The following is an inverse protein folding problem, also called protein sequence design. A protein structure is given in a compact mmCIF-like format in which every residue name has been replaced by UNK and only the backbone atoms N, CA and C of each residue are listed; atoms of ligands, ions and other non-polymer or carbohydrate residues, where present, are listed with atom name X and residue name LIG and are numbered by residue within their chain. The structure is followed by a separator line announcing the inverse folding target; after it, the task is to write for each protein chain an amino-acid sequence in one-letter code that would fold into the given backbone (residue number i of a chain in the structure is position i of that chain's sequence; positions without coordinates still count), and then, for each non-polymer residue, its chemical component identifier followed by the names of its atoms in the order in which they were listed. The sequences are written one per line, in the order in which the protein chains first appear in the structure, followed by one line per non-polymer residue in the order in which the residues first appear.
data_IF_453058796268
#
_entry.id   IF_453058796268
#
_cell.length_a   1.000
_cell.length_b   1.000
_cell.length_c   1.000
_cell.angle_alpha   90.00
_cell.angle_beta   90.00
_cell.angle_gamma   90.00
#
_symmetry.space_group_name_H-M   'P 1'
#
loop_
_entity.id
_entity.type
_entity.pdbx_description
1 polymer ?
#
# COMPACT_ATOMS: atom_id res chain seq x y z
N UNK A 1 -24.01 11.49 5.79
CA UNK A 1 -23.50 12.01 4.35
C UNK A 1 -24.07 10.78 2.84
N UNK A 2 -24.23 11.38 1.99
CA UNK A 2 -24.10 9.87 1.00
C UNK A 2 -22.87 9.41 0.52
N UNK A 3 -22.65 7.99 0.33
CA UNK A 3 -20.91 7.56 0.09
C UNK A 3 -21.20 8.00 -1.14
N UNK A 4 -20.14 8.90 -1.44
CA UNK A 4 -19.73 9.20 -2.70
C UNK A 4 -18.44 7.68 -3.42
N UNK A 5 -19.42 7.33 -4.34
CA UNK A 5 -19.00 6.07 -4.78
C UNK A 5 -17.72 6.79 -5.69
N UNK A 6 -16.40 6.48 -5.43
CA UNK A 6 -14.87 6.73 -6.01
C UNK A 6 -14.36 5.72 -6.70
N UNK A 7 -14.28 5.49 -8.14
CA UNK A 7 -13.99 4.50 -9.55
C UNK A 7 -12.59 3.73 -8.74
N UNK A 8 -12.25 2.65 -8.99
CA UNK A 8 -11.15 2.42 -8.54
C UNK A 8 -10.51 2.36 -9.51
N UNK A 9 -9.41 3.66 -9.05
CA UNK A 9 -7.56 3.53 -10.48
C UNK A 9 -7.05 2.71 -11.11
N UNK A 10 -6.42 2.96 -12.27
CA UNK A 10 -5.92 1.82 -12.62
C UNK A 10 -4.38 2.51 -12.50
N UNK A 11 -3.38 1.84 -11.90
CA UNK A 11 -2.07 2.24 -11.22
C UNK A 11 -1.04 3.14 -12.13
N UNK A 12 -1.25 2.40 -13.58
CA UNK A 12 -0.53 3.46 -15.13
C UNK A 12 -1.40 4.27 -15.68
N UNK A 13 -2.36 4.71 -14.99
CA UNK A 13 -3.16 5.81 -15.66
C UNK A 13 -3.53 6.76 -15.00
N UNK A 14 -2.95 7.72 -15.00
CA UNK A 14 -2.55 8.59 -13.88
C UNK A 14 -3.93 9.68 -13.69
N UNK A 15 -4.21 10.42 -15.04
CA UNK A 15 -5.62 10.29 -15.44
C UNK A 15 -7.18 9.51 -14.18
N UNK A 16 -7.25 8.59 -14.11
CA UNK A 16 -8.14 7.77 -13.09
C UNK A 16 -7.86 7.72 -11.92
N UNK A 17 -6.92 8.12 -11.56
CA UNK A 17 -6.71 8.90 -9.87
C UNK A 17 -7.96 9.72 -9.26
N UNK A 18 -7.84 9.41 -8.50
CA UNK A 18 -9.17 10.02 -7.90
C UNK A 18 -8.45 11.33 -6.96
N UNK A 19 -9.25 12.65 -6.71
CA UNK A 19 -8.76 13.84 -5.45
C UNK A 19 -8.46 12.94 -5.00
N UNK A 20 -7.52 13.55 -4.29
CA UNK A 20 -7.42 12.42 -2.35
C UNK A 20 -8.49 13.75 -1.78
N UNK A 21 -8.85 12.93 -0.35
CA UNK A 21 -10.04 13.10 0.75
C UNK A 21 -9.11 12.25 1.52
N UNK A 22 -9.17 12.47 3.01
CA UNK A 22 -8.80 11.73 3.94
C UNK A 22 -9.87 10.72 4.47
N UNK A 23 -10.93 10.06 4.17
CA UNK A 23 -11.83 9.08 4.24
C UNK A 23 -11.76 7.94 3.69
N UNK A 24 -11.00 8.31 2.32
CA UNK A 24 -10.63 7.29 1.26
C UNK A 24 -9.79 6.22 1.63
N UNK A 25 -9.42 6.29 2.40
CA UNK A 25 -7.76 5.65 3.09
C UNK A 25 -8.73 3.99 3.93
N UNK A 26 -9.48 4.16 4.43
CA UNK A 26 -10.16 3.55 5.55
C UNK A 26 -11.07 2.29 4.40
N UNK A 27 -11.10 2.72 3.53
CA UNK A 27 -12.13 1.91 2.41
C UNK A 27 -11.09 1.33 1.19
N UNK A 28 -9.78 1.60 1.41
CA UNK A 28 -9.14 1.08 0.16
C UNK A 28 -8.18 0.15 0.54
N UNK A 29 -7.74 -0.60 -0.64
CA UNK A 29 -7.02 -1.89 -0.51
C UNK A 29 -5.47 -1.33 -0.02
N UNK A 30 -5.19 -0.11 0.45
CA UNK A 30 -3.69 0.19 0.29
C UNK A 30 -3.02 0.39 -0.52
N UNK A 31 -3.46 0.48 -2.00
CA UNK A 31 -2.77 0.65 -3.13
C UNK A 31 -1.62 1.83 -3.47
N UNK A 32 -0.95 2.66 -2.55
CA UNK A 32 -0.23 3.53 -2.00
C UNK A 32 1.27 2.64 -1.91
N UNK A 33 0.60 1.22 -1.09
CA UNK A 33 1.83 -0.10 -0.60
C UNK A 33 2.18 -0.40 -1.56
N UNK A 34 1.34 -0.40 -2.92
CA UNK A 34 1.97 -1.23 -4.25
C UNK A 34 2.63 -0.38 -5.23
N UNK A 35 3.01 1.03 -4.80
CA UNK A 35 3.40 1.99 -5.50
C UNK A 35 5.41 2.03 -5.42
N UNK A 36 6.10 2.14 -5.91
CA UNK A 36 7.46 1.92 -5.29
C UNK A 36 7.99 3.07 -4.64
N UNK A 37 8.14 2.63 -3.22
CA UNK A 37 8.82 3.43 -1.90
C UNK A 37 9.70 3.73 -2.49
N UNK A 38 10.02 5.05 -3.16
CA UNK A 38 11.50 5.89 -2.62
C UNK A 38 11.81 6.24 -1.08
N UNK A 39 13.22 5.67 -0.70
CA UNK A 39 13.41 6.67 1.25
C UNK A 39 14.92 6.73 0.75
N UNK A 40 15.35 8.07 1.55
CA UNK A 40 16.09 8.31 1.89
C UNK A 40 16.56 7.38 3.38
N UNK A 41 18.18 7.55 3.39
CA UNK A 41 19.10 6.93 4.38
C UNK A 41 18.39 7.29 5.96
N UNK A 42 17.39 8.57 6.10
CA UNK A 42 17.38 8.74 7.56
C UNK A 42 15.80 8.36 7.95
N UNK A 43 15.04 7.74 6.51
CA UNK A 43 13.74 7.08 6.48
C UNK A 43 14.66 5.57 6.38
N UNK A 44 15.31 5.14 6.32
CA UNK A 44 15.94 4.00 6.77
C UNK A 44 16.37 3.43 7.89
N UNK A 45 16.89 4.60 8.24
CA UNK A 45 17.14 4.69 10.06
C UNK A 45 15.98 4.89 10.86
N UNK A 46 15.23 5.60 10.32
CA UNK A 46 13.84 5.49 11.20
C UNK A 46 12.90 4.25 11.04
N UNK A 47 13.28 3.40 10.42
CA UNK A 47 12.15 2.41 9.91
C UNK A 47 12.89 1.20 10.47
N UNK A 48 14.42 1.18 11.36
CA UNK A 48 15.41 0.00 12.20
C UNK A 48 15.94 -0.42 11.45
N UNK A 49 16.73 -0.42 10.02
CA UNK A 49 17.16 -0.74 9.07
C UNK A 49 18.73 -0.58 8.77
N UNK A 50 18.58 0.53 9.32
CA UNK A 50 20.06 0.89 8.77
C UNK A 50 20.46 1.90 10.46
N UNK A 51 21.29 1.82 11.16
CA UNK A 51 22.00 2.34 12.48
C UNK A 51 22.49 3.82 11.97
N UNK A 52 22.20 4.84 12.48
CA UNK A 52 22.61 5.91 12.74
C UNK A 52 24.14 6.17 12.49
N UNK A 53 25.02 5.40 12.90
CA UNK A 53 26.64 5.64 12.68
C UNK A 53 26.71 5.09 11.41
N UNK A 54 26.04 4.15 10.52
CA UNK A 54 25.96 3.78 9.20
C UNK A 54 26.10 4.90 8.39
N UNK A 55 25.15 6.46 9.20
CA UNK A 55 25.10 7.67 8.13
C UNK A 55 26.54 8.06 7.24
N UNK A 56 27.13 7.90 7.90
CA UNK A 56 28.90 8.26 7.62
C UNK A 56 29.20 7.49 6.42
N UNK A 57 29.01 6.20 6.21
CA UNK A 57 29.37 5.61 5.24
C UNK A 57 28.66 5.85 3.71
N UNK A 58 30.03 5.56 2.94
CA UNK A 58 29.26 5.44 1.11
C UNK A 58 28.05 4.65 1.23
N UNK A 59 26.80 5.64 0.69
CA UNK A 59 25.04 4.98 0.49
C UNK A 59 25.57 3.77 -0.31
N UNK A 60 26.37 3.49 -1.44
CA UNK A 60 26.14 2.52 -1.82
C UNK A 60 27.00 1.07 -1.59
N UNK A 61 27.83 1.12 -0.39
CA UNK A 61 27.88 0.31 0.16
C UNK A 61 26.49 -0.01 1.04
N UNK A 62 26.26 0.39 1.54
CA UNK A 62 24.79 0.20 2.68
C UNK A 62 23.14 -0.30 1.37
N UNK A 63 23.78 0.46 0.22
CA UNK A 63 22.51 -0.35 -0.84
C UNK A 63 23.13 -1.94 -1.55
N UNK A 64 24.48 -1.75 -1.35
CA UNK A 64 24.70 -3.65 -1.70
C UNK A 64 24.22 -4.71 -0.52
N UNK A 65 24.21 -3.91 0.47
CA UNK A 65 23.89 -4.69 1.59
C UNK A 65 22.62 -5.08 1.71
N UNK A 66 21.72 -3.99 1.71
CA UNK A 66 20.11 -4.21 1.01
C UNK A 66 19.96 -4.79 0.15
N UNK A 67 20.43 -4.69 -0.75
CA UNK A 67 20.38 -5.45 -2.01
C UNK A 67 20.39 -7.13 -1.73
N UNK A 68 20.93 -6.98 -0.84
CA UNK A 68 21.53 -8.75 -1.14
C UNK A 68 20.29 -9.56 0.56
N UNK A 69 20.04 -8.33 1.17
CA UNK A 69 19.24 -8.85 2.53
C UNK A 69 17.39 -8.45 1.57
N UNK A 70 17.52 -7.91 0.23
CA UNK A 70 15.76 -8.23 -0.66
C UNK A 70 14.73 -7.07 0.45
N UNK A 71 15.58 -6.00 1.11
CA UNK A 71 15.14 -5.01 1.63
C UNK A 71 14.96 -3.76 0.80
N UNK A 72 15.68 -3.69 -0.02
CA UNK A 72 15.79 -2.91 -1.52
C UNK A 72 15.81 -3.53 -3.08
N UNK A 73 14.99 -2.77 -3.76
CA UNK A 73 15.19 -3.52 -5.03
C UNK A 73 15.76 -2.56 -6.18
N UNK A 74 16.31 -1.31 -5.73
CA UNK A 74 17.37 -0.43 -6.51
C UNK A 74 17.88 0.98 -5.60
N UNK A 75 18.66 1.25 -5.98
CA UNK A 75 19.58 2.29 -5.73
C UNK A 75 19.86 3.41 -6.41
N UNK A 76 19.68 4.56 -6.57
CA UNK A 76 20.14 5.85 -7.45
C UNK A 76 21.62 5.97 -6.73
N UNK A 77 22.19 5.81 -6.90
CA UNK A 77 23.57 6.73 -6.84
C UNK A 77 23.98 8.38 -6.64
N UNK A 78 23.31 8.78 -7.64
CA UNK A 78 23.29 10.10 -7.94
C UNK A 78 22.15 11.43 -7.22
N UNK A 79 21.73 10.54 -6.90
CA UNK A 79 20.49 11.18 -6.14
C UNK A 79 20.22 10.65 -4.51
N UNK A 80 21.14 9.03 -4.25
CA UNK A 80 20.74 8.79 -2.97
C UNK A 80 19.86 8.23 -2.94
N UNK A 81 18.56 7.70 -3.60
CA UNK A 81 17.54 7.59 -3.58
C UNK A 81 17.96 5.90 -3.68
N UNK A 82 16.61 4.89 -2.27
CA UNK A 82 16.53 3.76 -2.07
C UNK A 82 15.70 3.55 -2.24
N UNK A 83 15.32 2.22 -3.02
CA UNK A 83 13.33 2.01 -3.33
C UNK A 83 13.56 0.71 -2.63
N UNK A 84 12.15 0.33 -1.62
CA UNK A 84 11.84 -0.53 -0.93
C UNK A 84 11.52 -1.32 -2.12
N UNK A 85 11.94 -2.97 -1.57
CA UNK A 85 12.06 -4.39 -2.42
C UNK A 85 9.86 -4.00 -1.97
N UNK A 86 9.61 -4.51 -3.47
CA UNK A 86 8.08 -5.09 -3.75
C UNK A 86 8.02 -6.57 -4.25
N UNK A 87 7.27 -6.96 -3.34
CA UNK A 87 7.06 -8.76 -3.57
C UNK A 87 6.86 -8.94 -5.06
N UNK A 88 6.41 -10.09 -5.27
CA UNK A 88 5.89 -10.58 -7.12
C UNK A 88 4.74 -9.77 -7.42
N UNK A 89 4.15 -9.64 -6.39
CA UNK A 89 2.25 -8.68 -6.69
C UNK A 89 2.14 -7.51 -6.62
N UNK A 90 3.49 -6.93 -6.84
CA UNK A 90 3.56 -5.58 -6.32
C UNK A 90 3.21 -5.21 -4.76
N UNK A 91 3.06 -5.93 -3.75
CA UNK A 91 2.85 -5.25 -2.94
C UNK A 91 4.48 -5.09 -2.03
N UNK A 92 4.53 -3.63 -1.14
CA UNK A 92 5.87 -3.41 -0.24
C UNK A 92 5.64 -4.38 0.63
N UNK A 93 7.16 -4.58 0.97
CA UNK A 93 7.56 -5.67 1.50
C UNK A 93 6.81 -5.75 3.15
N UNK A 94 6.31 -4.01 3.41
CA UNK A 94 5.93 -3.85 4.92
C UNK A 94 4.33 -4.16 4.70
N UNK A 95 3.88 -4.27 3.79
CA UNK A 95 2.17 -4.51 3.47
C UNK A 95 1.63 -6.15 4.29
N UNK A 96 1.05 -5.97 5.68
CA UNK A 96 0.36 -7.11 5.93
C UNK A 96 -0.82 -7.80 4.68
N UNK A 97 -0.59 -8.81 4.18
CA UNK A 97 -1.08 -9.91 3.28
C UNK A 97 -2.90 -10.08 3.41
N UNK A 98 -3.21 -9.91 5.01
CA UNK A 98 -4.46 -10.00 5.51
C UNK A 98 -4.99 -9.18 5.64
N UNK A 99 -5.02 -8.01 6.66
CA UNK A 99 -5.59 -6.45 6.66
C UNK A 99 -5.17 -5.60 5.93
N UNK A 100 -4.25 -5.94 5.02
CA UNK A 100 -3.85 -4.77 3.64
C UNK A 100 -3.11 -3.39 4.47
N UNK A 101 -2.90 -3.78 5.73
CA UNK A 101 -2.34 -2.50 6.66
C UNK A 101 -0.98 -2.06 6.32
N UNK A 102 -0.22 -1.49 6.68
CA UNK A 102 1.09 -1.13 6.82
C UNK A 102 2.03 -1.76 8.29
N UNK A 103 2.64 -2.76 8.31
CA UNK A 103 3.34 -3.52 9.59
C UNK A 103 3.86 -2.26 10.13
N UNK A 104 4.60 -1.43 9.79
CA UNK A 104 5.50 -0.28 9.92
C UNK A 104 4.61 1.34 10.02
N UNK A 105 3.28 1.21 10.52
CA UNK A 105 2.67 2.60 10.37
C UNK A 105 3.13 3.70 10.80
N UNK A 106 3.36 3.77 12.15
CA UNK A 106 4.05 4.93 12.90
C UNK A 106 5.38 5.68 12.33
N UNK A 107 6.23 4.25 11.71
CA UNK A 107 7.76 4.78 11.73
C UNK A 107 7.88 4.62 9.69
N UNK A 108 6.57 5.00 8.99
CA UNK A 108 6.51 5.05 7.77
C UNK A 108 7.52 5.67 7.30
N UNK A 109 8.35 5.47 5.81
CA UNK A 109 8.88 6.49 5.57
C UNK A 109 8.41 8.14 5.21
N UNK A 110 8.75 9.07 5.00
CA UNK A 110 8.11 10.36 4.21
C UNK A 110 7.36 10.10 3.37
N UNK A 111 7.97 9.66 2.35
CA UNK A 111 7.87 8.68 0.83
C UNK A 111 5.62 8.37 1.16
N UNK A 112 5.48 7.50 2.19
CA UNK A 112 4.52 7.23 2.43
C UNK A 112 3.57 7.87 3.49
N UNK A 113 4.35 8.72 4.12
CA UNK A 113 3.56 9.71 5.23
C UNK A 113 2.59 11.20 4.49
N UNK A 114 3.30 11.45 3.71
CA UNK A 114 3.33 12.77 2.59
C UNK A 114 2.81 12.25 1.65
N UNK A 115 2.45 11.23 1.46
CA UNK A 115 1.52 10.68 0.27
C UNK A 115 -0.15 11.10 0.33
N UNK A 116 -0.86 11.57 -0.60
CA UNK A 116 -0.62 11.93 -1.74
C UNK A 116 -0.10 13.02 -2.13
N UNK A 117 0.55 14.09 -1.26
CA UNK A 117 1.14 15.32 -1.82
C UNK A 117 2.57 15.12 -2.35
N UNK A 118 2.67 14.18 -1.79
CA UNK A 118 4.13 12.94 -2.92
C UNK A 118 3.80 11.62 -4.13
N UNK A 119 3.91 12.13 -4.96
CA UNK A 119 3.85 10.75 -5.68
C UNK A 119 3.68 11.20 -7.34
N UNK A 120 3.34 10.04 -8.26
CA UNK A 120 3.29 10.17 -9.73
C UNK A 120 2.42 11.36 -9.97
N UNK A 121 1.39 11.84 -9.19
CA UNK A 121 0.20 12.81 -9.60
C UNK A 121 -0.10 13.21 -7.90
N UNK A 122 0.75 14.46 -7.64
CA UNK A 122 0.58 14.56 -6.23
C UNK A 122 -0.85 15.72 -5.97
N UNK A 123 -1.44 15.78 -5.21
CA UNK A 123 -3.11 15.45 -4.59
C UNK A 123 -3.98 14.77 -5.17
N UNK A 124 -3.58 13.37 -5.75
CA UNK A 124 -4.50 12.35 -6.83
C UNK A 124 -4.04 10.79 -6.05
N UNK A 125 -4.85 10.10 -5.14
CA UNK A 125 -4.48 8.90 -5.03
C UNK A 125 -4.89 7.73 -6.12
N UNK A 126 -4.28 6.94 -6.25
CA UNK A 126 -4.62 5.29 -6.78
C UNK A 126 -5.69 4.49 -6.26
N UNK A 127 -6.79 5.31 -5.73
CA UNK A 127 -7.73 4.67 -4.91
C UNK A 127 -8.18 3.23 -5.34
N UNK A 128 -7.87 2.44 -4.56
CA UNK A 128 -8.70 1.29 -5.16
C UNK A 128 -9.84 0.77 -3.44
N UNK A 129 -10.98 0.61 -3.93
CA UNK A 129 -11.71 0.14 -3.02
C UNK A 129 -11.33 -1.58 -2.39
N UNK A 130 -11.34 -1.98 -1.26
CA UNK A 130 -11.42 -2.85 -1.07
C UNK A 130 -12.71 -3.86 -1.51
N UNK A 131 -12.82 -5.12 -1.68
CA UNK A 131 -13.28 -6.08 -2.80
C UNK A 131 -14.81 -6.17 -1.25
N UNK A 132 -15.91 -6.07 -1.55
CA UNK A 132 -16.62 -5.60 -0.45
C UNK A 132 -17.14 -7.73 0.02
N UNK A 133 -16.72 -7.55 1.28
CA UNK A 133 -17.23 -8.43 2.33
C UNK A 133 -18.25 -9.28 2.03
N UNK A 134 -18.95 -10.07 0.91
CA UNK A 134 -19.73 -11.03 0.35
C UNK A 134 -20.44 -11.70 2.04
N UNK A 135 -20.98 -10.85 3.04
CA UNK A 135 -21.55 -11.32 4.15
C UNK A 135 -22.09 -12.45 3.94
N UNK A 136 -21.31 -13.82 3.97
CA UNK A 136 -21.99 -14.97 3.85
C UNK A 136 -22.73 -15.80 4.75
N UNK A 137 -23.59 -14.88 5.19
CA UNK A 137 -24.64 -14.79 6.36
C UNK A 137 -26.69 -14.73 5.48
N UNK A 138 -26.38 -14.48 4.91
CA UNK A 138 -27.74 -14.34 3.77
C UNK A 138 -28.27 -15.66 3.37
N UNK A 139 -27.90 -16.35 3.48
CA UNK A 139 -28.39 -17.97 3.04
C UNK A 139 -29.04 -18.63 4.55
N UNK A 140 -30.42 -18.24 5.33
CA UNK A 140 -31.27 -18.33 5.91
C UNK A 140 -32.35 -18.45 5.16
N UNK A 141 -33.09 -19.80 5.42
CA UNK A 141 -34.30 -20.32 5.07
C UNK A 141 -35.50 -19.14 4.17
N UNK A 142 -35.12 -20.68 2.92
CA UNK A 142 -36.46 -20.44 2.01
C UNK A 142 -36.46 -22.06 1.64
N UNK A 143 -37.23 -22.94 2.92
CA UNK A 143 -37.53 -24.01 2.90
C UNK A 143 -38.43 -24.68 1.81
N UNK A 144 -38.22 -25.11 0.82
CA UNK A 144 -39.48 -25.37 -0.16
C UNK A 144 -40.92 -25.85 0.73
N UNK A 145 -42.04 -25.32 1.14
CA UNK A 145 -42.89 -25.13 1.48
C UNK A 145 -43.73 -26.59 0.61
N UNK A 146 -43.81 -27.61 1.41
CA UNK A 146 -44.23 -28.94 1.13
C UNK A 146 -45.95 -28.76 1.02
N UNK A 147 -46.71 -28.11 -0.30
CA UNK A 147 -48.03 -28.64 -0.38
C UNK A 147 -48.85 -30.35 -0.05
N UNK A 148 -48.92 -30.34 1.72
CA UNK A 148 -49.63 -31.71 0.99
C UNK A 148 -50.79 -31.88 0.43
N UNK A 149 -51.16 -32.31 -0.25
CA UNK A 149 -51.99 -33.08 -1.23
C UNK A 149 -52.63 -34.36 -0.97
N UNK A 150 -53.26 -33.69 0.20
CA UNK A 150 -54.41 -35.45 0.64
C UNK A 150 -55.64 -35.36 -0.18
N UNK A 151 -55.10 -37.15 -1.11
CA UNK A 151 -56.50 -37.63 -1.61
C UNK A 151 -56.03 -39.20 -1.01
#
# INVERSE_FOLDING_TARGET
MKPTLIAAAELDRLETWAKYSSHMCGGCMSTCCTLPVEVKIKDLIRIGIVDEFEQGEPPKNIAKRLLKEGIIERFNQKTGIFTLQRMSNNDCLYLDRKSRLCTIYDKRPDTCRNHPKIGPRPGYCAYKPKPAEKNANSAVSRGPTRVSLDF
#
